data_IF_287103579522
#
_entry.id   IF_287103579522
#
_cell.length_a   1.000
_cell.length_b   1.000
_cell.length_c   1.000
_cell.angle_alpha   90.00
_cell.angle_beta   90.00
_cell.angle_gamma   90.00
#
_symmetry.space_group_name_H-M   'P 1'
#
loop_
_entity.id
_entity.type
_entity.pdbx_description
1 polymer ?
#
# COMPACT_ATOMS: atom_id res chain seq x y z
N UNK A 1 -1.88 -5.47 -7.16
CA UNK A 1 -2.71 -3.91 -6.60
C UNK A 1 -4.07 -3.80 -6.89
N UNK A 2 -5.01 -3.22 -6.71
CA UNK A 2 -6.13 -3.13 -7.08
C UNK A 2 -6.55 -1.57 -7.23
N UNK A 3 -6.58 -0.71 -8.69
CA UNK A 3 -6.61 0.63 -8.48
C UNK A 3 -8.25 1.18 -8.09
N UNK A 4 -8.98 0.12 -8.29
CA UNK A 4 -10.46 0.58 -8.58
C UNK A 4 -10.83 0.77 -7.03
N UNK A 5 -10.09 0.54 -5.63
CA UNK A 5 -10.77 1.07 -4.76
C UNK A 5 -9.70 2.28 -3.80
N UNK A 6 -9.04 3.00 -5.00
CA UNK A 6 -8.08 4.18 -4.55
C UNK A 6 -9.20 5.32 -4.24
N UNK A 7 -8.72 6.08 -3.26
CA UNK A 7 -8.09 6.16 -1.82
C UNK A 7 -7.80 4.78 -0.29
N UNK A 8 -8.72 4.23 -0.73
CA UNK A 8 -8.76 3.06 0.41
C UNK A 8 -8.65 1.49 -0.55
N UNK A 9 -7.53 1.90 -0.39
CA UNK A 9 -6.66 0.16 -0.67
C UNK A 9 -6.67 -0.15 0.56
N UNK A 10 -7.16 -1.89 0.60
CA UNK A 10 -6.26 -2.49 1.38
C UNK A 10 -5.74 -3.69 0.36
N UNK A 11 -4.73 -3.93 0.92
CA UNK A 11 -3.61 -4.96 0.18
C UNK A 11 -3.28 -6.20 0.79
N UNK A 12 -2.84 -7.04 0.44
CA UNK A 12 -2.56 -8.49 1.04
C UNK A 12 -1.69 -8.73 0.31
N UNK A 13 -0.27 -9.19 0.66
CA UNK A 13 0.92 -9.51 0.31
C UNK A 13 1.58 -10.54 0.92
N UNK A 14 1.99 -11.73 0.10
CA UNK A 14 2.43 -13.34 0.71
C UNK A 14 3.70 -13.06 0.58
N UNK A 15 4.67 -12.66 1.51
CA UNK A 15 6.57 -13.16 1.88
C UNK A 15 6.67 -14.44 1.91
N UNK A 16 6.84 -15.00 1.29
CA UNK A 16 7.39 -16.81 1.33
C UNK A 16 9.06 -16.58 1.70
N UNK A 17 8.76 -17.63 2.47
CA UNK A 17 10.45 -17.69 3.01
C UNK A 17 9.90 -19.93 2.81
N UNK A 18 11.16 -20.01 2.20
CA UNK A 18 11.84 -21.21 1.70
C UNK A 18 13.40 -21.91 0.81
N UNK A 19 13.54 -22.86 1.35
CA UNK A 19 14.92 -23.18 1.20
C UNK A 19 14.81 -23.12 -0.44
N UNK A 20 16.00 -23.13 -1.48
CA UNK A 20 15.93 -23.55 -2.70
C UNK A 20 16.58 -24.26 -3.34
N UNK A 21 17.60 -25.33 -2.22
CA UNK A 21 18.13 -26.25 -2.71
C UNK A 21 18.39 -27.40 -1.49
N UNK A 22 17.62 -27.31 -0.23
CA UNK A 22 17.76 -28.22 0.45
C UNK A 22 16.15 -28.83 1.08
N UNK A 23 16.25 -29.96 1.53
CA UNK A 23 15.08 -30.61 1.23
C UNK A 23 14.93 -30.39 3.01
N UNK A 24 13.76 -30.53 3.28
CA UNK A 24 12.65 -30.59 4.87
C UNK A 24 13.61 -31.54 5.57
N UNK A 25 14.58 -32.75 5.61
CA UNK A 25 14.69 -33.59 6.35
C UNK A 25 16.67 -33.20 6.39
N UNK A 26 16.88 -31.69 5.88
CA UNK A 26 18.57 -30.95 5.80
C UNK A 26 18.11 -29.14 6.62
N UNK A 27 16.75 -29.09 6.65
CA UNK A 27 16.99 -27.53 6.58
C UNK A 27 15.50 -27.41 6.74
N UNK A 28 14.82 -27.16 8.06
CA UNK A 28 13.14 -26.94 8.74
C UNK A 28 13.37 -25.50 8.87
N UNK A 29 12.19 -24.89 8.23
CA UNK A 29 11.95 -23.72 8.87
C UNK A 29 10.78 -23.41 9.09
N UNK A 30 10.89 -22.97 11.22
CA UNK A 30 9.77 -22.73 11.98
C UNK A 30 9.62 -21.57 12.00
N UNK A 31 8.45 -21.24 12.34
CA UNK A 31 8.17 -20.03 13.08
C UNK A 31 8.59 -19.86 14.23
N UNK A 32 9.13 -18.46 14.44
CA UNK A 32 9.31 -18.24 15.85
C UNK A 32 8.89 -18.03 16.79
N UNK A 33 7.65 -17.08 16.49
CA UNK A 33 6.41 -17.37 17.76
C UNK A 33 5.43 -17.29 17.12
N UNK A 34 3.98 -17.23 17.63
CA UNK A 34 2.47 -17.28 17.07
C UNK A 34 2.33 -16.35 16.27
N UNK A 35 1.58 -16.09 15.41
CA UNK A 35 0.67 -15.12 14.24
C UNK A 35 0.85 -13.75 14.78
N UNK A 36 0.12 -13.56 16.45
CA UNK A 36 0.05 -12.64 17.00
C UNK A 36 0.87 -11.86 18.07
N UNK A 37 2.18 -12.75 18.19
CA UNK A 37 3.17 -11.94 18.41
C UNK A 37 4.32 -11.64 17.41
N UNK A 38 4.09 -11.97 16.65
CA UNK A 38 4.49 -11.56 14.96
C UNK A 38 4.20 -10.37 14.54
N UNK A 39 2.41 -10.30 14.95
CA UNK A 39 1.71 -9.11 14.42
C UNK A 39 1.96 -8.24 15.14
N UNK A 40 2.11 -8.43 16.96
CA UNK A 40 2.43 -6.94 18.04
C UNK A 40 3.50 -6.48 17.17
N UNK A 41 4.75 -7.47 17.41
CA UNK A 41 5.89 -6.76 17.25
C UNK A 41 6.19 -6.11 15.93
N UNK A 42 5.68 -6.94 15.07
CA UNK A 42 5.70 -6.10 13.28
C UNK A 42 4.93 -4.65 13.40
N UNK A 43 3.80 -4.38 14.51
CA UNK A 43 3.21 -3.01 14.28
C UNK A 43 4.01 -2.12 15.25
N UNK A 44 5.19 -2.85 15.91
CA UNK A 44 5.83 -1.86 17.24
C UNK A 44 6.98 -0.90 16.25
N UNK A 45 7.43 -2.02 14.92
CA UNK A 45 8.60 -1.92 14.05
C UNK A 45 8.32 -0.52 13.38
N UNK A 46 6.74 -1.14 12.66
CA UNK A 46 6.18 -0.14 11.28
C UNK A 46 5.48 0.84 11.39
N UNK A 47 6.86 1.71 12.41
CA UNK A 47 6.21 2.91 12.93
C UNK A 47 5.36 3.45 11.56
N UNK A 48 4.35 4.24 11.79
CA UNK A 48 3.37 4.75 11.03
C UNK A 48 3.77 5.94 10.37
N UNK A 49 5.08 6.41 9.67
CA UNK A 49 5.55 7.15 9.17
C UNK A 49 5.43 7.18 7.16
N UNK A 50 4.46 6.53 7.21
CA UNK A 50 3.52 5.99 5.45
C UNK A 50 2.33 5.84 5.27
N UNK A 51 2.13 5.90 4.47
CA UNK A 51 0.86 5.83 3.93
C UNK A 51 0.06 4.62 4.41
N UNK A 52 0.35 3.82 4.86
CA UNK A 52 -0.23 2.53 5.06
C UNK A 52 0.38 2.16 6.84
N UNK A 53 -0.86 1.31 7.08
CA UNK A 53 -1.12 0.85 8.49
C UNK A 53 -1.31 -0.98 8.41
N UNK A 54 -0.39 -1.74 8.99
CA UNK A 54 0.09 -2.73 9.19
C UNK A 54 -1.56 -3.46 9.84
N UNK A 55 -2.39 -4.28 9.39
CA UNK A 55 -3.25 -4.73 10.16
C UNK A 55 -3.43 -6.01 11.23
N UNK A 56 -2.52 -6.96 10.50
CA UNK A 56 -2.22 -8.38 10.78
C UNK A 56 -1.01 -9.08 9.29
N UNK A 57 -0.94 -10.23 10.37
CA UNK A 57 -0.10 -10.79 9.40
C UNK A 57 -0.43 -12.43 9.89
N UNK A 58 -0.44 -13.04 8.86
CA UNK A 58 -0.84 -14.69 9.06
C UNK A 58 0.10 -15.22 8.64
N UNK A 59 0.05 -16.50 9.65
CA UNK A 59 1.69 -17.82 9.70
C UNK A 59 0.68 -18.45 8.35
N UNK A 60 1.32 -19.06 7.55
CA UNK A 60 0.93 -21.00 6.79
C UNK A 60 1.89 -21.11 7.32
N UNK A 61 2.19 -22.89 7.36
CA UNK A 61 3.78 -23.28 7.00
C UNK A 61 2.80 -24.26 5.87
N UNK A 62 3.77 -24.91 5.00
CA UNK A 62 3.76 -25.48 4.23
C UNK A 62 4.65 -26.40 3.59
N UNK A 63 4.11 -27.29 2.67
CA UNK A 63 5.73 -28.01 1.82
C UNK A 63 5.16 -28.22 0.33
N UNK A 64 6.40 -28.22 -0.23
CA UNK A 64 6.43 -28.07 -1.26
C UNK A 64 7.15 -29.67 -2.19
N UNK A 65 6.28 -30.18 -2.73
CA UNK A 65 7.47 -31.88 -3.60
C UNK A 65 7.75 -31.19 -5.04
N UNK A 66 8.66 -31.23 -5.46
CA UNK A 66 9.77 -30.77 -6.62
C UNK A 66 9.54 -32.58 -7.10
N UNK A 67 8.81 -33.02 -7.79
CA UNK A 67 8.53 -34.17 -8.69
C UNK A 67 10.08 -34.46 -9.46
N UNK A 68 10.61 -33.79 -9.82
CA UNK A 68 11.45 -34.12 -10.69
C UNK A 68 12.91 -33.95 -10.04
N UNK A 69 12.60 -33.54 -8.52
CA UNK A 69 14.47 -33.37 -8.07
C UNK A 69 14.31 -34.66 -6.69
N UNK A 70 12.94 -35.33 -6.43
CA UNK A 70 12.28 -35.84 -5.60
C UNK A 70 13.02 -35.04 -4.04
N UNK A 71 12.75 -33.34 -4.01
CA UNK A 71 12.62 -32.68 -3.25
C UNK A 71 11.80 -32.48 -2.57
N UNK A 72 11.47 -32.74 -1.25
CA UNK A 72 10.43 -31.72 -0.45
C UNK A 72 10.83 -30.46 0.79
N UNK A 73 10.31 -29.47 0.23
CA UNK A 73 11.09 -28.13 0.56
C UNK A 73 10.01 -27.89 1.30
N UNK A 74 10.74 -27.02 2.48
CA UNK A 74 9.93 -26.84 3.66
C UNK A 74 9.45 -25.24 3.05
N UNK A 75 8.16 -24.53 3.60
CA UNK A 75 7.83 -23.24 2.98
C UNK A 75 7.17 -22.80 4.18
N UNK A 76 7.46 -21.29 4.31
CA UNK A 76 6.84 -20.51 5.49
C UNK A 76 6.12 -19.24 4.87
N UNK A 77 4.87 -19.20 4.95
CA UNK A 77 4.32 -18.04 3.95
C UNK A 77 3.71 -17.11 5.38
N UNK A 78 4.00 -15.71 4.76
CA UNK A 78 3.92 -14.76 5.73
C UNK A 78 2.60 -13.66 5.03
N UNK A 79 1.48 -13.82 5.14
CA UNK A 79 0.62 -12.64 4.39
C UNK A 79 0.29 -11.85 5.68
N UNK A 80 0.99 -10.61 5.09
CA UNK A 80 0.77 -9.34 5.72
C UNK A 80 -0.54 -8.69 4.96
N UNK A 81 -0.93 -8.42 5.63
CA UNK A 81 -2.46 -6.83 5.25
C UNK A 81 -2.68 -5.77 5.50
N UNK A 82 -2.31 -4.85 4.62
CA UNK A 82 -1.91 -3.46 4.59
C UNK A 82 -2.88 -2.54 4.25
N UNK A 83 -3.12 -1.39 4.86
CA UNK A 83 -4.42 -0.49 4.52
C UNK A 83 -3.95 0.78 4.57
N UNK A 84 -4.09 1.47 3.56
CA UNK A 84 -4.01 3.01 3.18
C UNK A 84 -4.78 3.67 4.43
N UNK A 85 -3.59 4.75 4.95
CA UNK A 85 -4.58 5.64 5.50
C UNK A 85 -4.50 7.18 4.97
N UNK A 86 -5.74 6.93 4.17
CA UNK A 86 -6.54 7.85 3.32
C UNK A 86 -6.98 9.59 3.47
N UNK A 87 -6.06 9.86 4.96
CA UNK A 87 -6.30 11.16 5.66
C UNK A 87 -5.61 12.17 4.67
N UNK A 88 -4.11 11.92 4.50
CA UNK A 88 -3.37 12.72 3.64
C UNK A 88 -3.90 13.07 2.73
N UNK A 89 -3.66 11.99 1.53
CA UNK A 89 -4.77 11.67 0.59
C UNK A 89 -5.63 12.84 0.00
N UNK A 90 -6.47 12.60 0.84
CA UNK A 90 -8.15 13.82 0.89
C UNK A 90 -8.05 14.32 0.92
N UNK A 91 -7.18 15.00 1.79
CA UNK A 91 -7.19 16.89 2.38
C UNK A 91 -6.44 17.32 0.92
N UNK A 92 -5.04 16.98 0.72
CA UNK A 92 -4.40 17.45 -0.02
C UNK A 92 -4.80 17.72 -1.54
N UNK A 93 -5.99 16.51 -2.15
CA UNK A 93 -6.31 16.35 -3.55
C UNK A 93 -7.64 17.57 -3.21
N UNK A 94 -8.33 17.43 -2.43
CA UNK A 94 -9.39 18.83 -2.17
C UNK A 94 -8.73 19.90 -1.77
N UNK A 95 -8.02 20.65 -1.27
CA UNK A 95 -7.16 21.70 -1.36
C UNK A 95 -6.49 22.12 -2.23
N UNK A 96 -6.10 20.81 -3.67
CA UNK A 96 -5.64 21.69 -4.66
C UNK A 96 -7.03 22.03 -5.91
N UNK A 97 -7.81 21.51 -5.63
CA UNK A 97 -8.92 21.28 -6.45
C UNK A 97 -10.13 22.69 -6.07
N UNK A 98 -9.88 23.08 -4.86
CA UNK A 98 -10.52 24.59 -3.82
C UNK A 98 -9.31 25.52 -4.35
N UNK A 99 -8.48 25.52 -4.68
CA UNK A 99 -7.42 26.58 -4.66
C UNK A 99 -7.54 26.95 -6.43
N UNK A 100 -7.88 25.25 -7.47
CA UNK A 100 -7.81 25.50 -8.86
C UNK A 100 -9.24 26.16 -8.90
N UNK A 101 -10.75 26.14 -8.38
CA UNK A 101 -11.86 26.23 -8.79
C UNK A 101 -12.02 27.43 -7.84
N UNK A 102 -11.69 28.36 -7.14
CA UNK A 102 -11.39 29.70 -6.57
C UNK A 102 -10.23 30.26 -7.57
N UNK A 103 -9.30 30.01 -8.10
CA UNK A 103 -8.49 30.67 -9.30
C UNK A 103 -8.74 30.75 -10.63
N UNK A 104 -9.79 29.73 -10.93
CA UNK A 104 -11.04 29.87 -11.87
C UNK A 104 -12.12 31.05 -12.29
N UNK A 105 -13.00 30.51 -10.96
CA UNK A 105 -13.72 31.58 -10.37
C UNK A 105 -13.29 33.40 -10.47
N UNK A 106 -12.14 33.85 -10.00
CA UNK A 106 -11.01 34.83 -9.84
C UNK A 106 -10.98 35.58 -11.40
N UNK A 107 -10.81 34.23 -12.18
CA UNK A 107 -9.91 34.69 -13.47
C UNK A 107 -11.53 35.11 -14.60
N UNK A 108 -12.49 34.34 -13.97
CA UNK A 108 -13.51 34.69 -14.39
C UNK A 108 -14.16 35.61 -14.34
N UNK A 109 -13.95 36.41 -13.09
CA UNK A 109 -14.47 37.79 -12.84
C UNK A 109 -13.63 38.81 -13.37
N UNK A 110 -12.56 38.49 -13.83
CA UNK A 110 -11.50 39.48 -14.11
C UNK A 110 -11.57 40.05 -15.40
N UNK A 111 -12.41 39.12 -16.73
CA UNK A 111 -12.84 38.89 -18.04
C UNK A 111 -13.83 39.90 -18.47
N UNK A 112 -14.34 41.04 -17.85
CA UNK A 112 -15.56 42.07 -17.74
C UNK A 112 -14.76 43.29 -17.96
N UNK A 113 -14.75 44.11 -19.06
CA UNK A 113 -14.96 45.56 -18.83
C UNK A 113 -13.12 45.83 -19.37
N UNK A 114 -12.38 45.81 -20.37
CA UNK A 114 -11.65 46.75 -21.43
C UNK A 114 -12.74 46.92 -22.70
N UNK A 115 -13.27 47.93 -22.72
CA UNK A 115 -14.28 48.44 -23.57
C UNK A 115 -12.80 49.59 -24.65
N UNK A 116 -13.47 49.59 -26.26
CA UNK A 116 -12.53 49.97 -26.59
C UNK A 116 -12.29 51.63 -26.84
N UNK A 117 -11.12 52.18 -26.63
CA UNK A 117 -11.54 54.23 -26.13
C UNK A 117 -11.13 54.32 -28.07
N UNK A 118 -12.03 54.95 -29.10
CA UNK A 118 -11.89 55.61 -29.90
C UNK A 118 -12.74 57.02 -30.10
N UNK A 119 -12.07 58.06 -29.15
CA UNK A 119 -12.73 58.60 -30.36
C UNK A 119 -12.14 59.49 -30.57
N UNK A 120 -12.67 59.69 -32.28
CA UNK A 120 -12.04 61.11 -33.37
C UNK A 120 -12.48 62.29 -32.87
N UNK A 121 -11.48 62.95 -32.51
CA UNK A 121 -11.98 64.25 -33.28
C UNK A 121 -10.66 65.18 -33.68
#
# INVERSE_FOLDING_TARGET
>A
MDLYKFPFDSHTCNITLQSTAYSVYEISIDEITNADGITGRSKELFQAQGEWELIEINVTKAFINIIYEDLNLDQLIYQAVLVTLSEIRMKNHLLLSIVVLQFNKTNKRRRVCAGPEWLES
#
